data_IF_321655731185
#
_entry.id   IF_321655731185
#
_cell.length_a   1.000
_cell.length_b   1.000
_cell.length_c   1.000
_cell.angle_alpha   90.00
_cell.angle_beta   90.00
_cell.angle_gamma   90.00
#
_symmetry.space_group_name_H-M   'P 1'
#
loop_
_entity.id
_entity.type
_entity.pdbx_description
1 polymer ?
#
# COMPACT_ATOMS: atom_id res chain seq x y z
N UNK A 1 1.19 -7.30 17.66
CA UNK A 1 0.12 -6.44 17.95
C UNK A 1 0.63 -4.68 17.06
N UNK A 2 -0.36 -4.25 17.13
CA UNK A 2 0.02 -2.68 16.76
C UNK A 2 0.00 -2.00 18.01
N UNK A 3 0.33 -0.91 18.18
CA UNK A 3 0.52 -0.01 19.25
C UNK A 3 -0.10 1.78 18.74
N UNK A 4 -0.86 1.97 18.84
CA UNK A 4 -1.38 3.47 18.29
C UNK A 4 -1.26 4.44 20.03
N UNK A 5 -0.09 5.19 20.09
CA UNK A 5 0.29 5.97 20.63
C UNK A 5 -0.21 7.66 20.55
N UNK A 6 -0.31 8.14 21.49
CA UNK A 6 -0.76 9.92 20.93
C UNK A 6 0.45 10.11 21.88
N UNK A 7 1.17 10.93 20.96
CA UNK A 7 2.32 11.77 21.73
C UNK A 7 2.40 12.48 22.52
N UNK A 8 3.04 13.27 23.66
CA UNK A 8 2.55 14.11 24.18
C UNK A 8 2.43 15.75 23.81
N UNK A 9 2.72 15.84 22.19
CA UNK A 9 3.10 16.90 21.52
C UNK A 9 1.72 16.98 20.28
N UNK A 10 0.87 15.91 20.81
CA UNK A 10 -0.36 15.99 20.19
C UNK A 10 -0.16 14.90 18.60
N UNK A 11 0.89 14.45 18.71
CA UNK A 11 1.02 13.51 17.28
C UNK A 11 0.21 11.83 17.67
N UNK A 12 -0.27 11.13 16.74
CA UNK A 12 -0.83 9.56 16.63
C UNK A 12 0.67 9.10 15.67
N UNK A 13 0.97 7.93 16.88
CA UNK A 13 1.81 7.23 16.23
C UNK A 13 1.34 6.05 15.77
N UNK A 14 1.78 4.98 15.11
CA UNK A 14 1.65 3.49 14.79
C UNK A 14 2.85 2.89 14.88
N UNK A 15 2.96 2.23 15.72
CA UNK A 15 4.13 1.24 16.02
C UNK A 15 4.20 0.08 16.14
N UNK A 16 4.42 -0.96 15.24
CA UNK A 16 4.24 -2.56 15.46
C UNK A 16 5.26 -2.96 16.77
N UNK A 17 4.56 -2.67 18.02
CA UNK A 17 5.87 -3.50 19.11
C UNK A 17 6.20 -4.31 18.96
N UNK A 18 7.48 -4.80 19.58
CA UNK A 18 7.78 -6.45 19.54
C UNK A 18 6.92 -7.05 20.87
N UNK A 19 6.31 -8.39 20.80
CA UNK A 19 6.14 -9.32 22.23
C UNK A 19 7.50 -10.13 22.01
N UNK A 20 7.77 -10.32 23.58
CA UNK A 20 8.76 -11.47 23.74
C UNK A 20 8.39 -12.94 22.54
N UNK A 21 7.64 -13.06 22.13
CA UNK A 21 6.91 -14.34 20.91
C UNK A 21 6.91 -13.93 19.76
N UNK A 22 7.14 -12.20 19.69
CA UNK A 22 6.79 -11.95 17.95
C UNK A 22 8.24 -12.13 16.72
N UNK A 23 8.00 -11.95 15.82
CA UNK A 23 8.42 -12.26 15.07
C UNK A 23 9.92 -10.80 14.92
N UNK A 24 9.97 -9.61 15.46
CA UNK A 24 10.76 -9.04 15.28
C UNK A 24 10.86 -7.93 14.01
N UNK A 25 9.68 -6.79 13.72
CA UNK A 25 9.95 -6.49 12.59
C UNK A 25 10.17 -5.11 12.57
N UNK A 26 10.21 -4.52 14.08
CA UNK A 26 10.63 -3.25 13.93
C UNK A 26 10.35 -1.94 13.09
N UNK A 27 9.30 -2.12 13.04
CA UNK A 27 8.37 -1.13 12.04
C UNK A 27 7.44 0.20 12.50
N UNK A 28 7.95 0.99 12.41
CA UNK A 28 7.33 2.29 12.97
C UNK A 28 6.99 3.43 11.17
N UNK A 29 5.94 3.86 10.89
CA UNK A 29 5.90 4.06 8.92
C UNK A 29 5.82 6.07 9.59
N UNK A 30 4.77 6.72 10.96
CA UNK A 30 5.02 7.76 10.86
C UNK A 30 4.24 7.79 12.35
N UNK A 31 4.58 9.17 12.76
CA UNK A 31 3.87 9.78 13.91
C UNK A 31 3.63 10.92 13.01
N UNK A 32 2.19 11.14 13.10
CA UNK A 32 1.42 12.12 12.62
C UNK A 32 0.67 13.53 13.56
N UNK A 33 0.80 14.75 13.31
CA UNK A 33 0.13 15.66 14.30
C UNK A 33 -1.32 15.81 14.04
N UNK A 34 -2.44 15.06 14.84
CA UNK A 34 -3.86 15.12 14.82
C UNK A 34 -4.23 16.64 14.25
N UNK A 35 -3.63 17.25 14.53
CA UNK A 35 -3.61 18.62 13.89
C UNK A 35 -3.09 19.03 12.09
N UNK A 36 -2.51 17.33 11.62
CA UNK A 36 -2.04 17.83 10.44
C UNK A 36 -2.48 16.41 9.61
N UNK A 37 -3.82 16.01 10.10
CA UNK A 37 -4.73 14.90 9.70
C UNK A 37 -5.58 16.05 9.01
N UNK A 38 -5.23 17.46 8.55
CA UNK A 38 -6.42 18.04 7.55
C UNK A 38 -6.45 17.19 6.04
N UNK A 39 -7.53 17.70 5.78
CA UNK A 39 -7.85 17.62 4.09
C UNK A 39 -6.76 17.62 3.48
N UNK A 40 -5.62 18.46 3.50
CA UNK A 40 -4.63 18.44 2.81
C UNK A 40 -3.56 17.91 3.04
N UNK A 41 -3.11 16.89 4.20
CA UNK A 41 -2.39 15.37 4.06
C UNK A 41 -3.25 14.72 2.60
N UNK A 42 -4.71 14.45 2.90
CA UNK A 42 -5.10 13.77 2.04
C UNK A 42 -4.62 14.23 0.21
N UNK A 43 -4.83 15.80 0.45
CA UNK A 43 -4.47 16.71 -0.88
C UNK A 43 -3.46 16.27 -1.47
N UNK A 44 -2.07 16.31 -0.70
CA UNK A 44 -0.68 16.18 -0.68
C UNK A 44 -0.38 15.19 -1.48
N UNK A 45 -1.02 13.56 -0.56
CA UNK A 45 -1.27 12.73 -1.22
C UNK A 45 -1.24 12.24 -2.50
N UNK A 46 -2.43 12.96 -2.67
CA UNK A 46 -3.11 13.33 -4.12
C UNK A 46 -2.32 13.63 -4.91
N UNK A 47 -2.17 14.97 -4.54
CA UNK A 47 -1.18 15.68 -5.86
C UNK A 47 0.65 14.77 -6.17
N UNK A 48 1.06 14.23 -4.92
CA UNK A 48 1.91 13.05 -5.23
C UNK A 48 1.17 12.02 -5.59
N UNK A 49 0.64 11.62 -6.00
CA UNK A 49 -0.20 10.71 -6.74
C UNK A 49 -0.21 11.03 -8.35
N UNK A 50 -0.94 12.48 -8.41
CA UNK A 50 -0.88 12.40 -9.50
C UNK A 50 0.41 13.15 -10.90
N UNK A 51 1.14 13.39 -9.51
CA UNK A 51 2.57 13.78 -10.05
C UNK A 51 3.26 12.61 -10.67
N UNK A 52 2.84 11.69 -10.69
CA UNK A 52 3.84 10.04 -10.66
C UNK A 52 3.37 9.51 -12.17
N UNK A 53 1.84 9.47 -12.36
CA UNK A 53 1.64 9.46 -13.84
C UNK A 53 2.34 9.96 -14.82
N UNK A 54 2.90 11.34 -14.49
CA UNK A 54 3.68 11.46 -15.53
C UNK A 54 4.74 11.21 -15.82
N UNK A 55 5.96 10.05 -15.46
CA UNK A 55 7.17 9.91 -14.81
C UNK A 55 7.28 8.55 -16.07
N UNK A 56 6.30 8.40 -16.70
CA UNK A 56 6.02 6.98 -17.36
C UNK A 56 7.13 5.83 -16.83
N UNK A 57 7.08 5.57 -15.60
CA UNK A 57 8.09 4.33 -15.39
C UNK A 57 7.51 3.19 -14.73
N UNK A 58 5.86 3.48 -15.42
CA UNK A 58 5.11 2.15 -15.16
C UNK A 58 5.56 1.37 -16.65
N UNK A 59 5.76 -0.01 -16.45
CA UNK A 59 5.22 -1.18 -17.50
C UNK A 59 4.55 -0.79 -17.34
N UNK A 60 3.18 -0.75 -18.58
CA UNK A 60 1.69 -0.87 -18.28
C UNK A 60 1.75 -2.25 -18.18
N UNK A 61 1.04 -2.51 -16.92
CA UNK A 61 0.57 -4.24 -16.55
C UNK A 61 -0.48 -3.98 -17.35
N UNK A 62 -0.84 -5.10 -18.38
CA UNK A 62 -2.43 -5.12 -19.27
C UNK A 62 -3.34 -5.27 -18.45
N UNK A 63 -4.54 -4.12 -18.64
CA UNK A 63 -5.60 -3.64 -18.50
C UNK A 63 -5.86 -2.52 -17.18
N UNK A 64 -4.61 -1.88 -17.12
CA UNK A 64 -5.24 -0.48 -16.13
C UNK A 64 -5.52 0.92 -16.79
N UNK A 65 -6.79 0.77 -17.21
CA UNK A 65 -7.29 2.18 -17.84
C UNK A 65 -8.09 2.48 -16.44
N UNK A 66 -7.46 2.50 -15.47
CA UNK A 66 -7.78 3.44 -14.18
C UNK A 66 -7.00 4.52 -14.12
N UNK A 67 -7.57 6.20 -13.88
CA UNK A 67 -7.32 7.10 -13.68
C UNK A 67 -7.08 7.87 -12.46
N UNK A 68 -5.95 7.30 -12.17
CA UNK A 68 -5.03 7.44 -10.38
C UNK A 68 -5.33 9.05 -10.29
N UNK A 69 -4.82 9.81 -11.68
CA UNK A 69 -5.07 11.31 -11.45
C UNK A 69 -6.08 12.03 -11.04
N UNK A 70 -7.29 11.10 -11.73
CA UNK A 70 -8.53 12.00 -11.54
C UNK A 70 -9.15 11.44 -9.72
N UNK A 71 -8.69 9.94 -9.31
CA UNK A 71 -8.76 9.57 -8.16
C UNK A 71 -8.06 10.76 -7.14
N UNK A 72 -6.83 10.84 -6.78
CA UNK A 72 -6.11 11.71 -6.62
C UNK A 72 -6.92 13.08 -6.37
N UNK A 73 -7.32 13.86 -7.69
CA UNK A 73 -7.77 15.09 -7.73
C UNK A 73 -9.06 14.86 -6.90
N UNK A 74 -10.10 14.26 -7.14
CA UNK A 74 -10.97 13.95 -6.50
C UNK A 74 -11.20 13.83 -4.57
N UNK A 75 -10.11 13.24 -4.30
CA UNK A 75 -10.07 12.50 -2.95
C UNK A 75 -8.98 14.07 -2.26
N UNK A 76 -8.57 15.10 -3.46
CA UNK A 76 -7.93 16.24 -2.50
C UNK A 76 -9.28 17.46 -3.14
N UNK A 77 -9.82 17.08 -3.44
CA UNK A 77 -11.07 18.13 -3.75
C UNK A 77 -12.22 17.96 -2.52
N UNK A 78 -12.49 16.88 -2.26
CA UNK A 78 -13.43 16.88 -1.17
C UNK A 78 -13.31 17.76 0.21
N UNK A 79 -13.87 18.36 0.37
CA UNK A 79 -14.26 19.01 1.78
C UNK A 79 -14.39 17.96 2.97
N UNK A 80 -13.82 17.65 3.66
CA UNK A 80 -13.57 17.16 5.14
C UNK A 80 -14.91 16.06 5.42
N UNK A 81 -16.34 16.19 4.92
CA UNK A 81 -17.56 15.55 4.99
C UNK A 81 -17.89 14.70 3.79
N UNK A 82 -17.56 14.08 2.92
CA UNK A 82 -17.56 12.95 2.02
C UNK A 82 -17.35 11.40 2.45
N UNK A 83 -17.86 10.61 2.38
CA UNK A 83 -17.81 9.16 2.93
C UNK A 83 -16.48 8.58 2.10
N UNK A 84 -15.61 8.27 3.18
CA UNK A 84 -13.95 7.68 2.89
C UNK A 84 -14.32 6.79 1.65
N UNK A 85 -13.70 6.65 0.70
CA UNK A 85 -13.75 6.08 -0.70
C UNK A 85 -12.21 5.18 -0.75
N UNK A 86 -12.60 4.05 -0.54
CA UNK A 86 -11.41 3.44 -0.56
C UNK A 86 -10.95 2.88 -2.39
N UNK A 87 -9.68 3.23 -2.60
CA UNK A 87 -9.30 3.20 -4.28
C UNK A 87 -9.78 1.77 -4.59
N UNK A 88 -9.92 1.57 -5.77
CA UNK A 88 -10.94 0.35 -6.48
C UNK A 88 -9.83 -0.83 -7.08
N UNK A 89 -8.85 -1.14 -5.76
CA UNK A 89 -7.54 -1.62 -6.20
C UNK A 89 -7.50 -2.72 -5.39
N UNK A 90 -7.59 -4.00 -5.84
CA UNK A 90 -6.75 -5.20 -5.22
C UNK A 90 -5.57 -5.44 -5.93
N UNK A 91 -4.81 -5.77 -4.36
CA UNK A 91 -3.03 -6.37 -4.25
C UNK A 91 -3.25 -7.43 -4.18
N UNK A 92 -2.10 -8.20 -4.72
CA UNK A 92 -2.31 -9.55 -4.21
C UNK A 92 -0.39 -9.53 -3.90
N UNK A 93 0.48 -10.37 -3.53
CA UNK A 93 1.78 -10.72 -3.78
C UNK A 93 1.90 -12.08 -4.08
N UNK A 94 2.78 -12.00 -5.27
CA UNK A 94 3.47 -13.50 -5.57
C UNK A 94 5.13 -13.23 -5.39
N UNK A 95 5.88 -14.22 -5.65
CA UNK A 95 7.58 -14.70 -6.43
C UNK A 95 7.92 -13.98 -7.55
N UNK A 96 6.70 -14.01 -8.34
CA UNK A 96 6.80 -14.05 -9.90
C UNK A 96 5.31 -13.48 -10.48
N UNK A 97 5.15 -12.96 -11.86
CA UNK A 97 4.29 -12.99 -12.31
C UNK A 97 3.53 -14.44 -13.05
N UNK A 98 4.31 -15.11 -13.09
CA UNK A 98 4.26 -17.05 -13.37
C UNK A 98 3.21 -17.44 -12.14
N UNK A 99 2.45 -17.50 -12.39
CA UNK A 99 1.28 -18.22 -10.99
C UNK A 99 1.41 -19.77 -11.56
N UNK A 100 1.58 -20.88 -10.52
CA UNK A 100 1.02 -22.01 -10.33
C UNK A 100 -0.39 -22.02 -11.12
N UNK A 101 -1.31 -22.32 -11.32
CA UNK A 101 -2.59 -22.80 -11.88
C UNK A 101 -3.75 -22.61 -11.03
N UNK A 102 -3.27 -22.98 -9.65
CA UNK A 102 -4.35 -22.83 -8.60
C UNK A 102 -4.35 -21.46 -8.06
N UNK A 103 -3.17 -20.96 -8.10
CA UNK A 103 -3.23 -19.40 -7.59
C UNK A 103 -3.19 -18.67 -8.45
N UNK A 104 -3.44 -19.30 -10.02
CA UNK A 104 -4.32 -18.07 -11.40
C UNK A 104 -5.29 -18.40 -11.30
N UNK A 105 -5.90 -19.87 -10.31
CA UNK A 105 -7.29 -19.30 -10.77
C UNK A 105 -8.06 -18.24 -9.55
N UNK A 106 -7.54 -18.79 -8.55
CA UNK A 106 -7.75 -17.49 -7.07
C UNK A 106 -7.93 -16.63 -7.44
N UNK A 107 -6.12 -15.83 -8.24
CA UNK A 107 -6.18 -14.55 -8.39
C UNK A 107 -7.24 -14.22 -9.56
N UNK A 108 -8.13 -14.93 -11.03
CA UNK A 108 -8.66 -14.58 -11.45
C UNK A 108 -10.42 -15.32 -10.94
N UNK A 109 -10.36 -15.43 -9.82
CA UNK A 109 -11.72 -15.73 -9.27
C UNK A 109 -12.41 -14.93 -9.13
N UNK A 110 -11.70 -13.63 -8.46
CA UNK A 110 -11.83 -12.24 -7.97
C UNK A 110 -12.71 -11.18 -9.16
N UNK A 111 -12.26 -11.17 -10.58
CA UNK A 111 -13.27 -10.74 -11.63
C UNK A 111 -14.39 -11.17 -11.36
N UNK A 112 -15.01 -12.12 -11.15
CA UNK A 112 -16.31 -12.30 -10.54
C UNK A 112 -17.38 -11.62 -9.28
N UNK A 113 -16.59 -11.28 -8.66
CA UNK A 113 -17.09 -10.43 -7.53
C UNK A 113 -16.55 -8.97 -7.67
N UNK A 114 -15.47 -8.54 -8.05
CA UNK A 114 -15.01 -7.28 -8.37
C UNK A 114 -15.77 -6.35 -9.14
N UNK A 115 -16.40 -5.47 -8.71
CA UNK A 115 -16.93 -4.44 -10.01
C UNK A 115 -16.10 -4.03 -11.16
N UNK A 116 -16.51 -3.79 -12.05
CA UNK A 116 -15.69 -3.54 -13.83
C UNK A 116 -14.75 -2.54 -13.77
N UNK A 117 -14.90 -1.45 -12.29
CA UNK A 117 -13.43 -0.35 -12.22
C UNK A 117 -13.06 -0.85 -11.24
N UNK A 118 -12.71 -2.00 -11.08
CA UNK A 118 -11.34 -2.23 -9.95
C UNK A 118 -10.19 -3.15 -10.92
N UNK A 119 -9.28 -2.49 -10.14
CA UNK A 119 -7.55 -3.22 -11.04
C UNK A 119 -7.12 -4.25 -9.93
N UNK A 120 -6.62 -4.88 -10.84
CA UNK A 120 -5.98 -6.38 -9.83
C UNK A 120 -4.32 -6.30 -10.05
N UNK A 121 -3.67 -5.85 -9.09
CA UNK A 121 -2.38 -5.90 -9.28
C UNK A 121 -1.74 -7.01 -8.30
N UNK A 122 -0.54 -7.72 -9.08
CA UNK A 122 0.45 -8.61 -8.71
C UNK A 122 1.69 -7.99 -8.46
N UNK A 123 1.75 -8.32 -7.61
CA UNK A 123 3.30 -7.70 -7.33
C UNK A 123 4.41 -8.90 -6.88
N UNK A 124 5.59 -8.44 -7.46
CA UNK A 124 6.70 -9.88 -7.65
C UNK A 124 7.75 -9.10 -5.76
N UNK A 125 8.76 -10.05 -6.11
CA UNK A 125 9.50 -9.89 -4.74
C UNK A 125 10.28 -8.76 -5.54
N UNK A 126 10.74 -8.56 -6.51
CA UNK A 126 11.26 -7.32 -6.98
C UNK A 126 10.99 -5.94 -6.93
N UNK A 127 9.46 -5.98 -7.57
CA UNK A 127 8.63 -4.72 -7.67
C UNK A 127 8.35 -4.29 -6.26
N UNK A 128 8.23 -5.34 -5.19
CA UNK A 128 7.77 -4.99 -3.64
C UNK A 128 9.11 -4.62 -3.21
N UNK A 129 10.15 -4.93 -3.45
CA UNK A 129 11.42 -3.96 -2.79
C UNK A 129 11.91 -2.70 -3.67
N UNK A 130 11.09 -2.61 -5.12
CA UNK A 130 11.46 -1.44 -5.92
C UNK A 130 10.56 -0.34 -5.29
N UNK A 131 9.55 -0.94 -4.59
CA UNK A 131 8.72 0.65 -4.02
C UNK A 131 9.03 0.54 -2.69
N UNK A 132 10.03 -0.31 -1.67
CA UNK A 132 10.73 0.14 -0.88
C UNK A 132 11.79 0.84 -1.19
N UNK A 133 12.56 0.79 -2.26
CA UNK A 133 13.92 1.34 -2.50
C UNK A 133 13.45 2.77 -2.71
N UNK A 134 12.31 3.34 -3.46
CA UNK A 134 11.50 4.15 -3.94
C UNK A 134 11.05 4.92 -3.14
N UNK A 135 10.25 5.09 -2.55
CA UNK A 135 9.64 5.59 -1.83
C UNK A 135 9.58 5.64 -0.23
N UNK A 136 10.11 4.39 0.19
CA UNK A 136 10.58 4.36 1.50
C UNK A 136 12.74 4.18 1.75
N UNK A 137 12.80 4.98 1.10
CA UNK A 137 14.89 4.40 1.16
C UNK A 137 15.30 4.25 2.70
N UNK A 138 14.80 4.92 3.49
CA UNK A 138 14.80 5.05 4.82
C UNK A 138 15.26 3.45 5.51
N UNK A 139 13.80 2.82 4.76
CA UNK A 139 13.60 1.65 5.41
C UNK A 139 14.26 0.67 5.02
N UNK A 140 14.86 0.63 3.78
CA UNK A 140 15.26 -0.25 2.34
C UNK A 140 16.41 -1.49 3.37
N UNK A 141 17.16 -0.61 4.02
CA UNK A 141 18.37 -1.50 4.82
C UNK A 141 17.31 -2.54 5.66
N UNK A 142 16.67 -2.60 6.62
CA UNK A 142 15.39 -2.92 7.69
C UNK A 142 15.08 -4.28 6.17
N UNK A 143 14.01 -3.77 5.52
CA UNK A 143 14.01 -4.48 4.53
C UNK A 143 14.41 -5.49 4.06
N UNK A 144 15.56 -5.37 3.17
CA UNK A 144 16.33 -5.86 2.98
C UNK A 144 17.69 -7.25 3.88
N UNK A 145 17.37 -6.72 5.21
CA UNK A 145 17.53 -7.47 6.50
C UNK A 145 16.99 -8.19 7.15
N UNK A 146 15.70 -8.14 6.83
CA UNK A 146 14.72 -9.43 7.17
C UNK A 146 15.22 -10.95 6.62
N UNK A 147 15.51 -11.97 7.79
CA UNK A 147 15.90 -13.03 7.22
C UNK A 147 14.83 -13.83 6.97
N UNK A 148 13.80 -13.88 6.91
CA UNK A 148 12.21 -14.16 6.34
C UNK A 148 11.51 -13.47 5.34
N UNK A 149 11.35 -14.51 3.60
CA UNK A 149 10.45 -13.56 3.14
C UNK A 149 8.85 -13.28 3.66
N UNK A 150 8.11 -13.48 4.20
CA UNK A 150 7.68 -13.68 5.04
C UNK A 150 7.35 -12.21 5.91
N UNK A 151 8.18 -11.99 6.15
CA UNK A 151 8.66 -10.70 6.87
C UNK A 151 8.68 -10.09 6.18
N UNK A 152 9.33 -9.77 5.09
CA UNK A 152 9.30 -8.96 3.59
C UNK A 152 7.65 -8.37 3.34
N UNK A 153 7.00 -9.37 3.00
CA UNK A 153 5.35 -9.25 2.46
C UNK A 153 4.47 -8.83 3.64
N UNK A 154 4.94 -9.08 5.03
CA UNK A 154 4.40 -8.26 6.05
C UNK A 154 4.30 -6.92 5.96
N UNK A 155 5.98 -6.56 5.83
CA UNK A 155 6.42 -5.21 5.63
C UNK A 155 5.52 -4.76 4.64
N UNK A 156 5.68 -5.14 3.06
CA UNK A 156 5.22 -4.64 1.53
C UNK A 156 3.52 -4.55 1.57
N UNK A 157 2.81 -5.37 2.73
CA UNK A 157 1.16 -4.93 3.20
C UNK A 157 0.78 -3.93 3.33
N UNK A 158 1.73 -2.87 4.33
CA UNK A 158 1.77 -1.64 5.12
C UNK A 158 1.97 -0.60 4.34
N UNK A 159 3.19 -0.46 3.70
CA UNK A 159 3.63 0.48 3.05
C UNK A 159 3.00 0.53 1.26
N UNK A 160 2.14 -1.03 0.83
CA UNK A 160 1.53 -0.74 -0.43
C UNK A 160 0.33 -0.04 0.38
N UNK A 161 -0.38 -0.36 0.94
CA UNK A 161 -1.69 0.44 1.66
C UNK A 161 -1.16 1.65 2.32
N UNK A 162 -0.41 2.26 2.37
CA UNK A 162 0.08 3.69 2.76
C UNK A 162 0.20 4.33 1.69
N UNK A 163 0.85 3.73 0.72
CA UNK A 163 1.36 4.55 -0.71
C UNK A 163 -0.42 4.32 -1.58
N UNK A 164 -0.78 3.44 -2.06
CA UNK A 164 -2.24 3.18 -2.54
C UNK A 164 -3.29 2.95 -2.33
N UNK A 165 -3.66 2.94 -1.03
CA UNK A 165 -4.40 2.89 -0.32
C UNK A 165 -5.42 1.35 -1.40
N UNK A 166 -6.56 0.96 -1.10
CA UNK A 166 -7.07 0.11 -1.58
C UNK A 166 -7.64 -1.14 -1.08
N UNK A 167 -7.37 -2.89 -1.08
CA UNK A 167 -7.20 -3.69 -0.55
C UNK A 167 -6.43 -4.74 -1.10
N UNK A 168 -5.77 -5.13 0.67
CA UNK A 168 -4.83 -6.16 0.23
C UNK A 168 -5.35 -7.62 0.54
N UNK A 169 -5.40 -8.84 -0.52
CA UNK A 169 -5.75 -9.87 0.01
C UNK A 169 -4.58 -10.52 -0.26
N UNK A 170 -4.39 -11.94 0.78
CA UNK A 170 -3.53 -13.00 0.19
C UNK A 170 -4.13 -13.83 -1.30
N UNK A 171 -2.97 -14.47 -1.61
CA UNK A 171 -2.67 -15.17 -3.15
C UNK A 171 -3.97 -16.62 -3.24
N UNK A 172 -3.77 -16.74 -1.57
CA UNK A 172 -4.76 -18.61 -1.56
C UNK A 172 -6.14 -18.05 -1.13
N UNK A 173 -6.33 -17.17 -0.88
CA UNK A 173 -7.64 -16.84 -0.24
C UNK A 173 -9.32 -16.75 -1.70
#
# INVERSE_FOLDING_TARGET
EFEVTMAADGNACVKRMDMDRGWGMEMQLSCLSLGEVSDEVYRQRAQMAASWSKDGTRHELPGTDWDYDAYANASANTSASGPLVIPPILHQTYKSHDLPELFAKYHDSWNQFLPSNWSRWLWTDEEMRALIAEKYPWFLETYDGYDAKVKRFDAFRIFCMHQYGGVYADLDI
#
